data_IF_576005830371
#
_entry.id   IF_576005830371
#
_cell.length_a   1.000
_cell.length_b   1.000
_cell.length_c   1.000
_cell.angle_alpha   90.00
_cell.angle_beta   90.00
_cell.angle_gamma   90.00
#
_symmetry.space_group_name_H-M   'P 1'
#
loop_
_entity.id
_entity.type
_entity.pdbx_description
1 polymer ?
#
# COMPACT_ATOMS: atom_id res chain seq x y z
N UNK A 1 13.56 3.71 -1.72
CA UNK A 1 11.45 3.23 -2.91
C UNK A 1 12.85 4.14 -4.13
N UNK A 2 13.63 4.62 -3.82
CA UNK A 2 14.73 4.87 -5.38
C UNK A 2 14.64 4.35 -6.46
N UNK A 3 15.82 3.11 -5.94
CA UNK A 3 16.12 1.62 -6.43
C UNK A 3 15.31 1.46 -7.08
N UNK A 4 13.78 0.78 -6.32
CA UNK A 4 12.85 -0.08 -6.61
C UNK A 4 11.61 1.08 -7.82
N UNK A 5 12.02 2.53 -7.67
CA UNK A 5 11.02 3.12 -8.80
C UNK A 5 12.03 3.38 -9.85
N UNK A 6 13.40 3.08 -9.74
CA UNK A 6 14.36 3.21 -11.31
C UNK A 6 14.08 1.72 -11.99
N UNK A 7 14.34 0.82 -11.43
CA UNK A 7 13.61 -0.75 -11.87
C UNK A 7 12.41 -0.69 -12.38
N UNK A 8 11.72 -0.20 -11.78
CA UNK A 8 10.20 0.24 -12.33
C UNK A 8 10.03 0.43 -13.55
N UNK A 9 10.38 1.81 -13.87
CA UNK A 9 10.63 2.84 -14.76
C UNK A 9 11.59 2.17 -15.97
N UNK A 10 12.62 1.40 -15.47
CA UNK A 10 13.19 0.64 -16.79
C UNK A 10 12.25 -0.64 -17.25
N UNK A 11 11.61 -1.49 -16.45
CA UNK A 11 10.65 -2.54 -16.48
C UNK A 11 9.57 -1.81 -17.37
N UNK A 12 8.73 -1.11 -17.28
CA UNK A 12 7.43 -0.45 -18.19
C UNK A 12 7.99 0.33 -19.35
N UNK A 13 9.18 0.96 -19.35
CA UNK A 13 9.73 1.15 -20.67
C UNK A 13 10.40 0.44 -21.39
N UNK A 14 10.69 -0.98 -21.26
CA UNK A 14 11.42 -2.15 -22.09
C UNK A 14 10.28 -2.39 -22.67
N UNK A 15 9.25 -2.37 -22.20
CA UNK A 15 7.27 -3.02 -22.88
C UNK A 15 6.59 -2.02 -22.82
N UNK A 16 6.98 -0.37 -22.93
CA UNK A 16 6.26 0.45 -24.03
C UNK A 16 4.78 0.37 -23.25
N UNK A 17 4.88 0.22 -22.34
CA UNK A 17 3.46 0.33 -20.85
C UNK A 17 3.05 1.69 -20.74
N UNK A 18 4.28 2.25 -20.19
CA UNK A 18 3.90 4.03 -20.46
C UNK A 18 2.70 4.65 -21.01
N UNK A 19 2.43 4.12 -22.29
CA UNK A 19 1.38 4.53 -22.48
C UNK A 19 -0.33 4.42 -21.88
N UNK A 20 -0.42 3.00 -21.63
CA UNK A 20 -1.53 2.24 -20.90
C UNK A 20 -1.01 2.96 -19.36
N UNK A 21 -0.26 3.58 -18.54
CA UNK A 21 -0.01 3.74 -17.54
C UNK A 21 -0.70 5.31 -16.85
N UNK A 22 -1.69 5.45 -17.39
CA UNK A 22 -2.50 6.64 -16.40
C UNK A 22 -2.39 6.49 -15.06
N UNK A 23 -2.36 7.81 -14.67
CA UNK A 23 -2.58 7.84 -13.08
C UNK A 23 -3.99 6.98 -13.05
N UNK A 24 -5.17 7.38 -13.37
CA UNK A 24 -6.55 6.70 -13.37
C UNK A 24 -6.24 4.95 -13.14
N UNK A 25 -5.17 4.85 -14.61
CA UNK A 25 -5.37 3.18 -14.35
C UNK A 25 -4.85 2.64 -13.44
N UNK A 26 -3.73 2.93 -12.87
CA UNK A 26 -2.92 2.89 -12.07
C UNK A 26 -3.78 2.94 -10.86
N UNK A 27 -4.36 3.45 -10.03
CA UNK A 27 -4.82 3.78 -9.12
C UNK A 27 -6.04 2.78 -9.16
N UNK A 28 -6.79 2.18 -10.56
CA UNK A 28 -7.80 1.67 -10.24
C UNK A 28 -6.84 0.44 -10.17
N UNK A 29 -5.43 -0.23 -10.86
CA UNK A 29 -5.04 -1.39 -10.75
C UNK A 29 -4.72 -1.64 -9.10
N UNK A 30 -4.64 -0.64 -8.69
CA UNK A 30 -4.13 -0.51 -7.26
C UNK A 30 -5.36 -0.99 -6.44
N UNK A 31 -6.45 -0.76 -6.41
CA UNK A 31 -7.49 -1.44 -6.27
C UNK A 31 -7.57 -2.90 -5.99
N UNK A 32 -7.54 -3.30 -7.20
CA UNK A 32 -8.25 -5.01 -7.60
C UNK A 32 -6.83 -5.20 -7.54
N UNK A 33 -5.24 -5.12 -6.95
CA UNK A 33 -4.32 -5.75 -6.12
C UNK A 33 -4.35 -5.51 -4.57
N UNK A 34 -4.70 -4.73 -4.34
CA UNK A 34 -5.40 -4.46 -2.50
C UNK A 34 -6.17 -5.49 -2.21
N UNK A 35 -7.19 -6.23 -3.55
CA UNK A 35 -8.80 -6.54 -3.14
C UNK A 35 -7.75 -8.18 -3.25
N UNK A 36 -6.72 -8.65 -4.18
CA UNK A 36 -6.07 -9.79 -4.39
C UNK A 36 -5.70 -10.05 -2.89
N UNK A 37 -4.98 -8.97 -2.34
CA UNK A 37 -4.29 -9.23 -0.86
C UNK A 37 -5.35 -9.83 0.06
N UNK A 38 -6.19 -9.13 0.53
CA UNK A 38 -7.59 -9.13 0.95
C UNK A 38 -8.06 -10.52 1.07
N UNK A 39 -8.74 -10.74 -0.01
CA UNK A 39 -8.71 -11.94 -0.31
C UNK A 39 -7.95 -13.27 0.23
N UNK A 40 -6.89 -13.18 0.44
CA UNK A 40 -6.39 -14.42 1.07
C UNK A 40 -6.39 -14.19 2.98
N UNK A 41 -7.36 -13.55 2.94
CA UNK A 41 -7.41 -13.33 4.69
C UNK A 41 -8.91 -13.44 5.38
N UNK A 42 -9.63 -12.94 3.59
CA UNK A 42 -11.57 -12.46 4.37
C UNK A 42 -11.83 -13.66 4.72
N UNK A 43 -11.72 -15.20 4.79
CA UNK A 43 -12.37 -16.17 5.51
C UNK A 43 -11.79 -16.75 6.85
N UNK A 44 -10.03 -16.02 6.80
CA UNK A 44 -9.41 -15.89 7.78
C UNK A 44 -9.86 -15.86 9.21
N UNK A 45 -9.62 -16.47 10.34
CA UNK A 45 -9.73 -16.04 12.00
C UNK A 45 -8.99 -15.14 12.09
N UNK A 46 -8.72 -14.27 12.99
CA UNK A 46 -7.55 -13.14 13.45
C UNK A 46 -6.64 -14.38 13.74
N UNK A 47 -6.78 -14.90 14.77
CA UNK A 47 -5.43 -16.15 15.13
C UNK A 47 -5.03 -17.07 13.63
N UNK A 48 -5.38 -17.20 13.09
CA UNK A 48 -5.06 -18.10 11.24
C UNK A 48 -4.65 -16.95 10.51
N UNK A 49 -5.19 -15.47 10.67
CA UNK A 49 -4.10 -14.56 9.64
C UNK A 49 -3.26 -13.95 10.13
N UNK A 50 -2.65 -14.50 11.44
CA UNK A 50 -1.27 -14.20 11.95
C UNK A 50 0.07 -15.02 12.29
N UNK A 51 -0.77 -16.19 11.49
CA UNK A 51 -0.14 -17.77 11.74
C UNK A 51 -0.24 -18.45 10.48
N UNK A 52 0.14 -17.81 9.26
CA UNK A 52 0.06 -18.04 7.55
C UNK A 52 0.73 -19.38 7.52
N UNK A 53 0.37 -20.62 7.03
CA UNK A 53 1.30 -21.65 6.08
C UNK A 53 2.20 -20.54 5.07
N UNK A 54 3.37 -21.40 5.44
CA UNK A 54 4.69 -20.99 4.50
C UNK A 54 4.26 -20.93 3.32
N UNK A 55 3.46 -21.60 2.47
CA UNK A 55 2.88 -21.68 0.67
C UNK A 55 1.93 -20.31 0.86
N UNK A 56 1.11 -20.28 1.97
CA UNK A 56 0.16 -19.01 1.86
C UNK A 56 1.12 -17.54 2.05
N UNK A 57 1.79 -17.99 3.32
CA UNK A 57 2.77 -16.53 3.44
C UNK A 57 3.71 -15.90 1.47
N UNK A 58 3.97 -16.87 0.91
CA UNK A 58 4.64 -16.89 -0.16
C UNK A 58 3.52 -16.02 -1.38
N UNK A 59 2.16 -16.32 -1.20
CA UNK A 59 1.15 -15.82 -1.91
C UNK A 59 1.06 -14.79 -1.56
N UNK A 60 0.84 -14.40 0.18
CA UNK A 60 0.56 -12.77 0.56
C UNK A 60 2.04 -12.09 0.11
N UNK A 61 3.19 -12.57 -0.15
CA UNK A 61 4.42 -11.97 -0.32
C UNK A 61 4.61 -11.04 -1.83
N UNK A 62 4.11 -12.46 -3.04
CA UNK A 62 3.96 -11.51 -4.36
C UNK A 62 2.75 -10.51 -4.57
N UNK A 63 1.64 -10.94 -4.15
CA UNK A 63 0.33 -9.92 -3.83
C UNK A 63 0.98 -8.35 -2.99
N UNK A 64 1.97 -8.92 -2.00
CA UNK A 64 2.05 -7.18 -1.23
C UNK A 64 3.23 -6.27 -2.30
N UNK A 65 4.02 -6.97 -2.77
CA UNK A 65 5.10 -7.18 -3.97
C UNK A 65 4.40 -6.31 -5.19
N UNK A 66 3.17 -6.64 -5.44
CA UNK A 66 2.22 -6.00 -6.45
C UNK A 66 1.59 -4.75 -6.21
N UNK A 67 1.32 -4.77 -5.22
CA UNK A 67 0.76 -3.43 -4.32
C UNK A 67 1.76 -2.35 -4.12
N UNK A 68 2.76 -2.58 -4.13
CA UNK A 68 3.62 -1.95 -3.89
C UNK A 68 4.02 -1.57 -4.90
N UNK A 69 4.09 -2.04 -5.79
CA UNK A 69 4.99 -2.05 -7.59
C UNK A 69 3.31 -0.66 -8.04
N UNK A 70 2.70 -1.16 -8.17
CA UNK A 70 1.31 -0.12 -8.92
C UNK A 70 1.31 0.86 -7.82
N UNK A 71 1.43 1.02 -6.47
CA UNK A 71 1.78 2.33 -5.50
C UNK A 71 2.96 2.95 -6.26
N UNK A 72 4.22 2.45 -6.41
CA UNK A 72 5.17 3.02 -5.96
C UNK A 72 4.88 3.81 -8.08
N UNK A 73 4.34 3.09 -9.11
CA UNK A 73 4.19 3.48 -10.63
C UNK A 73 3.36 4.66 -10.15
N UNK A 74 2.26 4.78 -9.35
CA UNK A 74 1.39 5.89 -9.62
C UNK A 74 1.81 7.07 -8.78
N UNK A 75 2.79 7.17 -7.86
CA UNK A 75 3.40 8.31 -7.25
C UNK A 75 4.65 8.68 -8.26
N UNK A 76 5.35 8.11 -9.01
CA UNK A 76 6.38 8.03 -10.10
C UNK A 76 5.55 8.93 -11.31
N UNK A 77 4.27 8.86 -11.49
CA UNK A 77 3.22 9.33 -12.23
C UNK A 77 2.95 10.75 -11.91
N UNK A 78 2.91 10.86 -11.07
CA UNK A 78 1.84 12.01 -10.09
C UNK A 78 3.70 13.26 -9.51
N UNK A 79 4.78 12.25 -9.57
CA UNK A 79 5.76 13.26 -8.82
C UNK A 79 5.64 13.80 -7.71
N UNK A 80 5.12 12.33 -6.65
CA UNK A 80 5.17 12.24 -5.46
C UNK A 80 6.31 11.08 -5.23
N UNK A 81 7.04 11.52 -3.76
CA UNK A 81 7.61 10.57 -3.08
C UNK A 81 6.67 9.77 -2.59
N UNK A 82 6.77 8.63 -2.86
CA UNK A 82 5.79 8.05 -1.57
C UNK A 82 6.24 7.65 0.04
N UNK A 83 7.88 8.11 0.19
CA UNK A 83 8.07 8.16 1.63
C UNK A 83 7.95 9.34 2.23
N UNK A 84 8.53 10.31 1.61
CA UNK A 84 7.86 11.88 2.11
C UNK A 84 6.46 11.70 2.65
N UNK A 85 5.23 11.47 1.32
CA UNK A 85 4.20 11.59 1.52
C UNK A 85 4.31 10.64 3.12
N UNK A 86 4.30 9.41 3.31
CA UNK A 86 3.81 9.03 4.45
C UNK A 86 4.88 9.43 5.89
N UNK A 87 5.21 9.66 5.79
CA UNK A 87 6.40 10.43 6.81
C UNK A 87 5.63 11.91 7.11
N UNK A 88 5.10 12.24 6.30
CA UNK A 88 4.25 13.74 6.45
C UNK A 88 2.79 13.59 7.36
N UNK A 89 2.07 12.55 6.20
CA UNK A 89 1.37 12.11 6.86
C UNK A 89 1.56 11.42 8.26
N UNK A 90 2.12 10.68 8.68
CA UNK A 90 2.33 10.38 10.05
C UNK A 90 2.26 11.54 11.56
N UNK A 91 3.13 12.49 10.27
CA UNK A 91 3.16 13.82 11.19
C UNK A 91 1.44 14.28 11.87
N UNK A 92 1.19 14.04 10.67
CA UNK A 92 -0.30 14.84 10.62
C UNK A 92 -1.15 13.88 11.19
N UNK A 93 -1.22 12.99 11.26
CA UNK A 93 -1.41 11.31 12.08
C UNK A 93 -1.38 12.08 13.88
N UNK A 94 -0.61 11.88 14.29
CA UNK A 94 0.16 12.49 15.85
C UNK A 94 -0.50 13.38 16.07
N UNK A 95 -0.85 14.66 15.37
CA UNK A 95 -2.09 15.82 16.13
C UNK A 95 -3.58 15.49 16.01
N UNK A 96 -3.79 14.06 14.87
CA UNK A 96 -5.05 14.21 14.89
C UNK A 96 -5.04 13.05 15.98
N UNK A 97 -4.50 12.27 16.26
CA UNK A 97 -4.65 11.08 17.50
C UNK A 97 -3.31 10.89 18.33
N UNK A 98 -3.37 12.21 19.23
CA UNK A 98 -2.19 12.12 20.39
C UNK A 98 -3.00 10.95 21.10
N UNK A 99 -1.58 10.66 22.18
CA UNK A 99 -1.59 9.77 22.43
C UNK A 99 -2.04 9.54 24.10
N UNK A 100 -2.49 10.64 24.81
CA UNK A 100 -3.47 11.10 25.99
C UNK A 100 -4.89 10.63 25.42
N UNK A 101 -5.52 10.96 23.95
CA UNK A 101 -6.78 10.59 23.77
C UNK A 101 -6.61 8.80 22.85
N UNK A 102 -5.69 8.58 22.75
CA UNK A 102 -6.41 7.21 21.73
C UNK A 102 -5.41 6.01 22.48
N UNK A 103 -4.46 6.40 23.26
CA UNK A 103 -3.45 5.09 24.17
C UNK A 103 -4.22 3.69 24.24
N UNK A 104 -3.73 3.09 23.63
CA UNK A 104 -4.78 1.63 24.22
C UNK A 104 -6.47 1.37 23.64
N UNK A 105 -6.71 2.84 22.49
CA UNK A 105 -7.66 2.69 21.87
C UNK A 105 -8.02 2.49 20.65
N UNK A 106 -8.96 2.10 19.64
CA UNK A 106 -9.67 2.29 17.89
C UNK A 106 -10.10 2.88 18.31
N UNK A 107 -10.17 4.32 19.14
CA UNK A 107 -11.62 5.17 18.75
C UNK A 107 -11.32 6.06 17.33
N UNK A 108 -12.63 6.59 16.68
CA UNK A 108 -12.24 7.09 15.53
C UNK A 108 -12.24 8.62 15.47
N UNK A 109 -11.35 9.30 14.83
CA UNK A 109 -11.12 10.60 15.37
C UNK A 109 -12.53 11.54 15.90
N UNK A 110 -13.63 11.44 14.95
CA UNK A 110 -14.94 12.03 14.99
C UNK A 110 -15.31 11.78 16.53
N UNK A 111 -14.80 10.70 17.57
CA UNK A 111 -15.63 10.20 18.62
C UNK A 111 -14.99 11.31 19.68
N UNK A 112 -13.74 11.56 19.61
CA UNK A 112 -12.70 12.22 20.42
C UNK A 112 -12.44 13.61 20.29
N UNK A 113 -12.74 14.51 18.95
CA UNK A 113 -12.11 15.92 18.88
C UNK A 113 -12.97 16.34 19.58
#
# INVERSE_FOLDING_TARGET
MDDLIKKIKKFRREREWDQYHSPKNLAMALVVEAGELAEHFQWLTEEQSANLPPDKLAEVKEEVGDVLIYLANLCDKLGIDPIDAAHNKLEKNKEKYPVSKVHGKATKYSDYK
#
